data_IF_212478409500
#
_entry.id   IF_212478409500
#
_cell.length_a   1.000
_cell.length_b   1.000
_cell.length_c   1.000
_cell.angle_alpha   90.00
_cell.angle_beta   90.00
_cell.angle_gamma   90.00
#
_symmetry.space_group_name_H-M   'P 1'
#
loop_
_entity.id
_entity.type
_entity.pdbx_description
1 polymer ?
#
# COMPACT_ATOMS: atom_id res chain seq x y z
N UNK A 1 -5.81 -3.13 11.54
CA UNK A 1 -4.36 -2.01 11.66
C UNK A 1 -3.96 -1.61 10.46
N UNK A 2 -4.12 -0.49 10.39
CA UNK A 2 -3.83 0.31 9.11
C UNK A 2 -1.81 0.64 9.72
N UNK A 3 -1.24 1.07 8.87
CA UNK A 3 0.29 1.50 8.90
C UNK A 3 0.68 2.54 8.35
N UNK A 4 1.23 3.70 8.83
CA UNK A 4 2.19 4.99 7.78
C UNK A 4 3.29 4.78 8.81
N UNK A 5 3.99 5.38 7.65
CA UNK A 5 5.57 5.65 8.14
C UNK A 5 6.47 6.52 7.32
N UNK A 6 6.56 7.37 7.65
CA UNK A 6 7.75 8.76 7.39
C UNK A 6 9.35 8.28 7.12
N UNK A 7 9.11 8.11 5.67
CA UNK A 7 10.59 7.79 5.46
C UNK A 7 11.23 9.89 5.24
N UNK A 8 12.88 9.46 4.91
CA UNK A 8 13.19 10.99 3.77
C UNK A 8 12.96 10.73 2.46
N UNK A 9 12.67 9.46 2.07
CA UNK A 9 13.25 9.30 0.65
C UNK A 9 11.84 8.27 0.35
N UNK A 10 11.31 8.15 -0.95
CA UNK A 10 10.66 7.44 -1.26
C UNK A 10 11.72 6.14 -2.43
N UNK A 11 12.70 5.06 -2.33
CA UNK A 11 13.27 4.59 -3.08
C UNK A 11 13.09 3.17 -2.87
N UNK A 12 13.54 2.13 -4.15
CA UNK A 12 13.20 0.86 -4.27
C UNK A 12 13.58 0.04 -2.73
N UNK A 13 14.52 0.53 -2.18
CA UNK A 13 15.22 0.12 -0.85
C UNK A 13 13.86 0.11 0.21
N UNK A 14 13.47 1.24 0.23
CA UNK A 14 12.44 1.64 1.47
C UNK A 14 11.30 0.90 1.66
N UNK A 15 10.97 0.72 -0.08
CA UNK A 15 9.92 -0.30 -0.09
C UNK A 15 9.92 -1.89 0.05
N UNK A 16 11.13 -1.80 -0.22
CA UNK A 16 11.71 -3.50 0.23
C UNK A 16 11.52 -3.53 1.47
N UNK A 17 12.16 -2.68 2.28
CA UNK A 17 12.26 -2.78 3.65
C UNK A 17 10.53 -2.86 4.46
N UNK A 18 9.85 -2.32 3.80
CA UNK A 18 8.17 -2.55 3.77
C UNK A 18 7.42 -3.82 3.64
N UNK A 19 8.17 -4.58 2.40
CA UNK A 19 7.80 -5.48 2.31
C UNK A 19 8.23 -6.73 3.53
N UNK A 20 9.30 -6.62 3.66
CA UNK A 20 9.64 -7.25 4.99
C UNK A 20 8.95 -7.29 5.78
N UNK A 21 8.91 -5.90 6.42
CA UNK A 21 8.22 -5.73 7.35
C UNK A 21 6.41 -6.34 7.84
N UNK A 22 6.07 -6.55 6.47
CA UNK A 22 4.90 -6.95 6.50
C UNK A 22 4.63 -8.37 6.61
N UNK A 23 5.96 -9.03 6.22
CA UNK A 23 6.14 -10.45 6.03
C UNK A 23 6.68 -10.90 7.20
N UNK A 24 7.10 -10.28 8.12
CA UNK A 24 8.06 -10.68 9.26
C UNK A 24 7.54 -10.55 10.87
N UNK A 25 6.71 -9.14 10.55
CA UNK A 25 6.40 -8.46 12.18
C UNK A 25 4.55 -8.05 11.71
N UNK A 26 4.16 -7.61 10.81
CA UNK A 26 2.56 -7.83 10.45
C UNK A 26 1.81 -8.95 10.57
N UNK A 27 2.63 -9.63 9.60
CA UNK A 27 1.68 -10.88 8.96
C UNK A 27 2.53 -12.47 9.34
N UNK A 28 3.44 -12.78 10.40
CA UNK A 28 4.35 -13.65 10.48
C UNK A 28 3.76 -15.10 10.29
N UNK A 29 2.73 -14.96 10.29
CA UNK A 29 1.55 -16.57 10.38
C UNK A 29 0.85 -16.60 9.21
N UNK A 30 0.67 -15.64 8.47
CA UNK A 30 -0.04 -15.74 7.07
C UNK A 30 1.41 -16.20 6.36
N UNK A 31 0.45 -17.45 5.27
CA UNK A 31 1.12 -18.18 3.95
C UNK A 31 1.20 -17.57 3.17
N UNK A 32 0.24 -16.60 2.88
CA UNK A 32 0.01 -15.40 1.53
C UNK A 32 -0.71 -14.27 2.19
N UNK A 33 -0.08 -13.00 1.61
CA UNK A 33 0.31 -12.00 1.90
C UNK A 33 -0.42 -11.52 0.45
N UNK A 34 -1.68 -10.90 0.16
CA UNK A 34 -1.93 -10.40 -1.17
C UNK A 34 -1.38 -8.58 -0.92
N UNK A 35 -1.21 -8.14 -1.56
CA UNK A 35 -0.56 -6.80 -1.32
C UNK A 35 -0.93 -5.93 -2.68
N UNK A 36 -1.88 -5.28 -2.84
CA UNK A 36 -2.47 -4.23 -3.87
C UNK A 36 -1.67 -3.33 -3.98
N UNK A 37 -1.38 -2.52 -5.06
CA UNK A 37 -0.55 -1.13 -4.83
C UNK A 37 -0.66 -0.81 -6.36
N UNK A 38 -0.30 0.82 -6.26
CA UNK A 38 -0.01 0.85 -7.59
C UNK A 38 1.04 0.79 -8.90
N UNK A 39 1.22 1.32 -9.60
CA UNK A 39 2.40 0.39 -10.85
C UNK A 39 3.10 1.68 -10.98
N UNK A 40 4.07 1.93 -9.92
CA UNK A 40 5.26 2.65 -9.41
C UNK A 40 6.48 1.86 -9.63
N UNK A 41 7.42 2.28 -10.51
CA UNK A 41 9.05 1.67 -10.65
C UNK A 41 10.13 1.10 -9.40
N UNK A 42 9.20 1.33 -8.54
CA UNK A 42 9.60 0.83 -7.04
C UNK A 42 8.91 -0.34 -6.53
N UNK A 43 7.95 -0.17 -7.34
CA UNK A 43 6.79 -1.37 -6.73
C UNK A 43 7.22 -2.56 -7.31
N UNK A 44 8.20 -3.48 -7.43
CA UNK A 44 8.49 -4.44 -8.54
C UNK A 44 9.64 -4.93 -7.47
N UNK A 45 9.19 -6.71 -7.78
CA UNK A 45 10.35 -7.62 -7.26
C UNK A 45 11.37 -7.69 -7.27
N UNK A 46 12.03 -6.86 -8.09
CA UNK A 46 12.98 -6.59 -8.37
C UNK A 46 14.09 -5.80 -7.03
N UNK A 47 13.02 -4.83 -6.60
CA UNK A 47 13.43 -3.99 -5.49
C UNK A 47 13.91 -5.24 -4.49
N UNK A 48 13.58 -6.08 -4.01
CA UNK A 48 13.64 -6.66 -2.84
C UNK A 48 15.20 -7.32 -2.65
N UNK A 49 15.54 -7.65 -4.31
CA UNK A 49 16.91 -8.48 -4.68
C UNK A 49 17.69 -7.18 -4.75
N UNK A 50 17.41 -5.51 -4.88
CA UNK A 50 18.11 -4.88 -4.42
C UNK A 50 18.71 -4.57 -2.88
N UNK A 51 17.44 -4.68 -2.23
CA UNK A 51 17.80 -4.57 -0.53
C UNK A 51 18.41 -5.70 0.27
N UNK A 52 18.12 -6.86 -0.64
CA UNK A 52 18.38 -8.33 0.65
C UNK A 52 19.09 -8.98 -0.29
N UNK A 53 20.19 -10.04 -0.23
CA UNK A 53 20.72 -10.93 -0.38
C UNK A 53 19.56 -12.10 -0.93
N UNK A 54 20.17 -12.72 -2.06
CA UNK A 54 19.36 -13.63 -2.83
C UNK A 54 17.90 -14.44 -2.38
N UNK A 55 18.74 -14.96 -1.16
CA UNK A 55 17.89 -15.78 -0.30
C UNK A 55 16.94 -15.06 0.67
N UNK A 56 17.27 -14.41 0.61
CA UNK A 56 16.32 -13.60 1.85
C UNK A 56 15.31 -12.88 1.30
N UNK A 57 15.55 -12.15 0.34
CA UNK A 57 14.28 -11.39 -0.83
C UNK A 57 13.68 -12.73 -1.63
N UNK A 58 13.79 -13.70 -1.93
CA UNK A 58 12.74 -14.87 -2.30
C UNK A 58 12.29 -15.43 -1.16
N UNK A 59 12.80 -15.87 0.05
CA UNK A 59 11.72 -15.75 1.29
C UNK A 59 10.78 -14.63 1.24
N UNK A 60 10.72 -13.74 1.74
CA UNK A 60 10.46 -12.30 1.77
C UNK A 60 9.05 -12.36 0.07
N UNK A 61 9.85 -12.47 -0.93
CA UNK A 61 9.03 -12.63 -2.13
C UNK A 61 8.39 -14.50 -2.12
N UNK A 62 8.24 -14.90 -1.72
CA UNK A 62 7.02 -16.56 -1.68
C UNK A 62 6.63 -16.21 -0.53
N UNK A 63 5.95 -15.23 0.18
CA UNK A 63 5.12 -15.13 0.84
C UNK A 63 4.06 -13.92 0.10
N UNK A 64 4.54 -13.00 -1.07
CA UNK A 64 3.91 -11.99 -1.71
C UNK A 64 3.25 -12.07 -2.71
N UNK A 65 1.98 -11.77 -2.63
CA UNK A 65 1.42 -12.07 -4.11
C UNK A 65 0.82 -10.41 -4.42
N UNK A 66 1.61 -9.90 -5.42
CA UNK A 66 1.34 -8.59 -6.07
C UNK A 66 0.16 -8.37 -7.04
N UNK A 67 -0.61 -7.38 -6.73
CA UNK A 67 -1.59 -7.18 -7.10
C UNK A 67 -1.69 -5.80 -7.75
N UNK A 68 -1.71 -5.15 -9.03
CA UNK A 68 -1.38 -4.30 -9.38
C UNK A 68 -2.81 -3.35 -10.35
N UNK A 69 -3.32 -2.11 -9.41
CA UNK A 69 -4.28 -1.14 -10.01
C UNK A 69 -3.57 -1.26 -11.46
N UNK A 70 -5.12 -1.39 -12.12
CA UNK A 70 -4.64 -0.59 -13.61
C UNK A 70 -4.31 0.77 -13.90
N UNK A 71 -3.24 0.91 -15.12
CA UNK A 71 -2.89 1.86 -14.96
C UNK A 71 -4.11 3.13 -15.22
N UNK A 72 -3.53 4.34 -14.99
CA UNK A 72 -4.73 5.02 -14.13
C UNK A 72 -5.92 4.87 -13.31
N UNK A 73 -5.35 4.04 -12.89
CA UNK A 73 -6.68 3.11 -12.24
C UNK A 73 -6.56 3.94 -10.74
N UNK A 74 -5.40 5.04 -10.36
CA UNK A 74 -5.06 5.27 -8.43
C UNK A 74 -6.27 5.58 -8.03
N UNK A 75 -7.44 5.57 -8.42
CA UNK A 75 -8.26 6.07 -7.63
C UNK A 75 -9.28 5.32 -7.31
N UNK A 76 -8.74 3.54 -7.33
CA UNK A 76 -9.43 2.34 -7.08
C UNK A 76 -8.37 2.00 -5.89
N UNK A 77 -7.18 2.91 -5.41
CA UNK A 77 -6.02 2.60 -4.69
C UNK A 77 -6.81 3.23 -3.04
N UNK A 78 -7.37 2.40 -1.92
CA UNK A 78 -7.58 1.92 -1.03
C UNK A 78 -6.48 3.31 0.11
N UNK A 79 -5.00 2.92 -0.53
CA UNK A 79 -4.21 3.38 0.55
C UNK A 79 -4.07 5.21 -0.09
N UNK A 80 -4.30 5.60 -1.59
CA UNK A 80 -4.56 6.94 -1.67
C UNK A 80 -6.04 7.51 -0.63
N UNK A 81 -6.77 7.01 -0.64
CA UNK A 81 -8.20 7.37 0.02
C UNK A 81 -7.26 7.67 1.39
N UNK A 82 -6.97 6.69 1.93
CA UNK A 82 -6.54 6.60 3.76
C UNK A 82 -5.30 8.04 3.45
N UNK A 83 -4.54 8.04 2.56
CA UNK A 83 -3.65 9.07 2.68
C UNK A 83 -4.07 10.55 2.32
N UNK A 84 -5.54 10.91 1.33
CA UNK A 84 -6.34 11.91 1.69
C UNK A 84 -7.45 12.29 2.91
N UNK A 85 -7.84 10.96 3.80
CA UNK A 85 -7.93 11.33 4.96
C UNK A 85 -7.06 11.87 6.18
N UNK A 86 -5.54 11.44 5.97
CA UNK A 86 -4.98 11.25 6.53
C UNK A 86 -4.07 12.94 6.54
N UNK A 87 -4.23 13.63 5.27
CA UNK A 87 -3.81 14.74 4.57
C UNK A 87 -4.86 15.75 5.38
N UNK A 88 -6.00 16.00 5.09
CA UNK A 88 -7.08 16.50 5.79
C UNK A 88 -7.46 16.43 7.12
N UNK A 89 -6.84 15.69 8.11
CA UNK A 89 -7.40 15.10 9.50
C UNK A 89 -6.24 15.57 10.33
N UNK A 90 -4.78 15.61 9.17
CA UNK A 90 -3.41 15.50 10.52
C UNK A 90 -2.66 16.11 9.78
N UNK A 91 -2.60 16.45 8.68
CA UNK A 91 -1.16 17.28 8.03
C UNK A 91 -1.39 18.28 6.96
N UNK A 92 -2.59 19.01 6.97
CA UNK A 92 -3.24 19.95 6.27
C UNK A 92 -3.12 21.00 7.25
N UNK A 93 -1.66 21.31 7.34
CA UNK A 93 -0.94 22.61 8.56
C UNK A 93 0.77 22.09 8.48
N UNK A 94 1.03 23.41 8.70
CA UNK A 94 2.32 23.62 8.84
C UNK A 94 3.13 22.67 10.04
N UNK A 95 3.88 21.49 9.78
CA UNK A 95 4.93 20.62 10.61
C UNK A 95 6.17 20.72 10.60
N UNK A 96 6.82 21.56 11.83
CA UNK A 96 8.27 22.33 11.91
C UNK A 96 9.50 21.17 11.30
N UNK A 97 9.79 20.18 11.86
CA UNK A 97 10.17 19.19 11.35
C UNK A 97 9.37 17.89 11.85
N UNK A 98 10.75 16.75 11.19
CA UNK A 98 10.25 15.15 10.71
C UNK A 98 9.73 14.34 11.93
N UNK A 99 10.02 14.73 13.18
CA UNK A 99 10.20 14.17 14.46
C UNK A 99 8.43 14.41 14.51
N UNK A 100 8.55 15.72 14.95
CA UNK A 100 7.17 15.70 15.30
C UNK A 100 6.14 15.55 13.87
N UNK A 101 6.55 15.32 12.82
CA UNK A 101 5.55 14.91 11.71
C UNK A 101 5.42 13.00 11.99
N UNK A 102 6.56 12.54 12.86
CA UNK A 102 6.03 10.61 13.01
C UNK A 102 4.92 11.16 14.57
N UNK A 103 5.48 11.86 15.16
CA UNK A 103 4.74 12.26 16.79
C UNK A 103 3.07 11.98 16.23
N UNK A 104 2.84 13.28 15.44
CA UNK A 104 1.30 13.57 14.71
C UNK A 104 0.68 12.12 14.04
N UNK A 105 1.59 11.57 13.22
CA UNK A 105 0.93 10.12 12.11
C UNK A 105 0.82 9.54 13.36
N UNK A 106 1.44 9.20 13.88
CA UNK A 106 1.36 7.72 14.76
C UNK A 106 -0.02 8.01 16.09
N UNK A 107 -0.09 9.80 16.45
CA UNK A 107 -0.87 9.63 17.19
C UNK A 107 -2.29 9.27 16.64
N UNK A 108 -2.32 10.35 15.29
CA UNK A 108 -3.78 10.00 14.26
C UNK A 108 -4.15 8.65 13.87
N UNK A 109 -3.13 7.48 13.56
CA UNK A 109 -3.18 6.21 13.82
C UNK A 109 -3.67 5.46 14.73
N UNK A 110 -3.08 5.61 15.71
CA UNK A 110 -3.81 5.09 17.06
C UNK A 110 -4.82 5.26 17.20
N UNK A 111 -5.29 6.77 17.07
CA UNK A 111 -6.66 6.88 17.44
C UNK A 111 -7.95 6.41 16.09
N UNK A 112 -7.30 6.48 14.78
CA UNK A 112 -7.82 5.73 13.55
C UNK A 112 -8.08 4.28 13.58
N UNK A 113 -7.26 3.53 14.60
CA UNK A 113 -7.11 2.07 14.47
C UNK A 113 -8.02 1.73 15.60
N UNK A 114 -7.84 2.22 16.75
CA UNK A 114 -9.33 2.14 17.86
C UNK A 114 -10.56 2.32 17.59
N UNK A 115 -10.52 3.25 16.67
CA UNK A 115 -12.55 3.04 16.07
C UNK A 115 -12.48 2.54 15.05
N UNK A 116 -11.44 1.83 14.53
CA UNK A 116 -11.76 0.51 13.31
C UNK A 116 -12.71 0.84 12.63
N UNK A 117 -12.63 2.52 11.80
CA UNK A 117 -13.32 2.99 11.01
C UNK A 117 -13.15 2.10 9.57
N UNK A 118 -14.13 1.68 9.27
CA UNK A 118 -14.03 0.69 7.98
C UNK A 118 -14.67 1.91 6.60
N UNK A 119 -13.56 1.46 5.83
CA UNK A 119 -13.95 2.11 4.20
C UNK A 119 -15.49 1.54 3.69
N UNK A 120 -16.33 1.94 3.56
CA UNK A 120 -17.26 1.70 2.68
C UNK A 120 -17.20 1.67 1.25
N UNK A 121 -16.82 0.92 0.82
CA UNK A 121 -16.82 0.48 -0.55
C UNK A 121 -17.68 0.14 -1.77
N UNK A 122 -17.84 1.06 -2.24
CA UNK A 122 -19.35 1.04 -3.16
C UNK A 122 -18.56 0.83 -4.45
N UNK A 123 -17.34 0.52 -4.71
CA UNK A 123 -17.21 0.05 -6.40
C UNK A 123 -17.61 -1.67 -6.36
N UNK A 124 -17.92 -2.07 -7.31
CA UNK A 124 -18.48 -3.36 -7.76
C UNK A 124 -17.89 -4.15 -9.02
N UNK A 125 -17.37 -4.98 -8.87
CA UNK A 125 -17.26 -6.27 -10.49
C UNK A 125 -18.03 -5.90 -11.58
N UNK A 126 -19.83 -5.12 -11.45
CA UNK A 126 -20.81 -4.94 -12.36
C UNK A 126 -20.33 -3.62 -12.48
N UNK A 127 -19.39 -2.41 -11.89
CA UNK A 127 -19.13 -1.24 -12.27
C UNK A 127 -18.16 -1.26 -12.81
N UNK A 128 -16.87 -2.19 -12.77
CA UNK A 128 -15.57 -2.17 -13.09
C UNK A 128 -16.11 -3.00 -14.65
N UNK A 129 -16.57 -4.29 -15.13
CA UNK A 129 -17.02 -4.22 -16.75
C UNK A 129 -17.54 -2.72 -17.44
N UNK A 130 -18.25 -1.77 -17.02
CA UNK A 130 -18.63 -0.83 -17.29
C UNK A 130 -17.29 -0.02 -17.48
N UNK A 131 -16.95 0.60 -16.12
CA UNK A 131 -15.38 1.61 -16.50
C UNK A 131 -14.25 0.89 -16.87
N UNK A 132 -14.23 -0.31 -16.70
CA UNK A 132 -13.01 -1.03 -17.46
C UNK A 132 -12.62 -1.69 -18.49
N UNK A 133 -13.91 -1.42 -19.19
CA UNK A 133 -14.60 -2.16 -20.23
C UNK A 133 -13.16 -2.96 -21.47
N UNK A 134 -12.52 -2.07 -21.14
CA UNK A 134 -11.27 -2.55 -22.40
C UNK A 134 -10.05 -3.79 -21.93
N UNK A 135 -10.31 -3.90 -20.17
CA UNK A 135 -9.78 -4.86 -19.81
C UNK A 135 -10.53 -6.42 -19.54
N UNK A 136 -11.64 -6.08 -19.84
CA UNK A 136 -12.44 -7.49 -20.08
C UNK A 136 -12.04 -7.74 -21.11
N UNK A 137 -11.99 -9.14 -21.35
CA UNK A 137 -12.22 -10.14 -22.72
C UNK A 137 -13.42 -9.68 -23.39
N UNK A 138 -13.50 -9.14 -24.67
CA UNK A 138 -14.54 -9.06 -25.83
C UNK A 138 -14.93 -11.08 -26.36
N UNK A 139 -15.58 -11.33 -25.71
CA UNK A 139 -16.79 -12.55 -26.11
C UNK A 139 -17.09 -12.44 -27.34
N UNK A 140 -16.28 -12.95 -28.38
CA UNK A 140 -16.82 -12.96 -29.52
C UNK A 140 -17.77 -14.43 -29.75
N UNK A 141 -19.05 -13.93 -29.72
CA UNK A 141 -20.18 -14.91 -30.00
C UNK A 141 -20.18 -15.30 -31.66
#
# INVERSE_FOLDING_TARGET
METHLVTDQRTAIDYAHQMKYLVDERYPQAEKIGVIQEQLNTHVKASLYKAFAPEEAKRILDKLEFHYTPKHGSWLNMAEIELSVLNRQCVNRRIPDKDTLKLEITAWEEERNQKSSSVNWRFTTADSRIKLKRLYPSIQT
#
